data_IF_537375629367
#
_entry.id   IF_537375629367
#
_cell.length_a   1.000
_cell.length_b   1.000
_cell.length_c   1.000
_cell.angle_alpha   90.00
_cell.angle_beta   90.00
_cell.angle_gamma   90.00
#
_symmetry.space_group_name_H-M   'P 1'
#
loop_
_entity.id
_entity.type
_entity.pdbx_description
1 polymer ?
#
# COMPACT_ATOMS: atom_id res chain seq x y z
N UNK A 1 14.64 6.18 -14.57
CA UNK A 1 13.71 5.87 -13.97
C UNK A 1 12.39 5.24 -14.37
N UNK A 2 11.73 4.53 -14.44
CA UNK A 2 10.92 4.06 -15.24
C UNK A 2 9.44 4.00 -14.28
N UNK A 3 8.17 4.73 -14.10
CA UNK A 3 7.13 5.16 -13.87
C UNK A 3 6.08 3.73 -14.10
N UNK A 4 6.04 3.39 -13.33
CA UNK A 4 4.66 2.00 -13.50
C UNK A 4 3.22 2.63 -12.62
N UNK A 5 2.24 2.57 -12.98
CA UNK A 5 0.79 2.58 -12.84
C UNK A 5 0.28 1.33 -12.01
N UNK A 6 -0.18 1.48 -10.95
CA UNK A 6 -1.16 0.08 -9.97
C UNK A 6 -2.50 0.03 -10.87
N UNK A 7 -2.78 -0.84 -11.32
CA UNK A 7 -3.89 -1.44 -11.64
C UNK A 7 -4.94 -1.55 -10.50
N UNK A 8 -4.12 -2.09 -9.14
CA UNK A 8 -5.32 -2.66 -8.05
C UNK A 8 -4.59 -3.16 -7.07
N UNK A 9 -4.70 -2.56 -6.23
CA UNK A 9 -4.58 -2.62 -4.95
C UNK A 9 -5.13 -4.05 -4.13
N UNK A 10 -4.84 -4.67 -3.66
CA UNK A 10 -5.09 -6.48 -2.93
C UNK A 10 -4.98 -5.89 -1.73
N UNK A 11 -4.39 -5.63 -0.92
CA UNK A 11 -3.51 -5.51 1.16
C UNK A 11 -2.76 -4.57 1.25
N UNK A 12 -2.91 -4.14 2.33
CA UNK A 12 -1.75 -3.63 2.78
C UNK A 12 -1.66 -4.94 4.02
N UNK A 13 0.12 -5.19 3.79
CA UNK A 13 0.32 -6.58 5.14
C UNK A 13 1.13 -6.17 5.95
N UNK A 14 1.85 -5.04 5.55
CA UNK A 14 2.93 -4.14 6.77
C UNK A 14 2.61 -2.49 6.62
N UNK A 15 2.97 -1.97 7.45
CA UNK A 15 3.11 -0.49 7.64
C UNK A 15 3.58 0.15 6.27
N UNK A 16 4.57 -0.69 5.42
CA UNK A 16 5.47 -0.20 4.55
C UNK A 16 5.08 -1.20 3.14
N UNK A 17 4.83 -2.41 3.39
CA UNK A 17 4.48 -3.37 2.15
C UNK A 17 3.34 -3.75 1.91
N UNK A 18 2.77 -2.95 0.56
CA UNK A 18 1.90 -3.60 0.60
C UNK A 18 1.63 -4.73 -0.89
N UNK A 19 0.29 -5.15 -0.82
CA UNK A 19 0.34 -6.22 -2.19
C UNK A 19 -0.45 -5.40 -3.20
N UNK A 20 0.21 -5.53 -4.88
CA UNK A 20 -0.46 -4.50 -5.46
C UNK A 20 -0.26 -5.29 -7.08
N UNK A 21 -1.12 -5.09 -8.23
CA UNK A 21 -1.10 -5.46 -8.69
C UNK A 21 -0.46 -4.15 -10.02
N UNK A 22 0.88 -4.37 -10.59
CA UNK A 22 1.18 -3.69 -11.56
C UNK A 22 1.30 -3.82 -13.06
N UNK A 23 1.05 -2.13 -13.49
CA UNK A 23 0.48 -2.86 -14.96
C UNK A 23 2.04 -2.01 -15.85
N UNK A 24 2.34 -3.25 -16.91
CA UNK A 24 3.21 -2.94 -17.58
C UNK A 24 2.62 -2.40 -19.12
N UNK A 25 1.61 -2.91 -19.17
CA UNK A 25 0.55 -2.62 -20.78
C UNK A 25 0.65 -3.92 -21.37
N UNK A 26 0.53 -4.01 -22.72
CA UNK A 26 -0.27 -5.02 -23.43
C UNK A 26 -1.22 -6.42 -22.51
N UNK A 27 -1.31 -5.82 -21.73
CA UNK A 27 -2.54 -7.22 -20.95
C UNK A 27 -1.57 -7.68 -20.12
N UNK A 28 -0.48 -7.21 -20.03
CA UNK A 28 0.47 -7.47 -18.79
C UNK A 28 0.61 -7.12 -17.23
N UNK A 29 -0.21 -7.48 -16.62
CA UNK A 29 -0.21 -7.40 -14.96
C UNK A 29 1.20 -8.09 -14.08
N UNK A 30 1.65 -7.68 -13.15
CA UNK A 30 2.47 -8.10 -11.77
C UNK A 30 2.20 -7.92 -10.92
N UNK A 31 1.85 -9.17 -10.36
CA UNK A 31 1.01 -9.21 -9.32
C UNK A 31 2.14 -9.54 -7.87
N UNK A 32 2.99 -8.05 -7.42
CA UNK A 32 4.26 -8.49 -6.41
C UNK A 32 3.87 -7.29 -4.97
N UNK A 33 4.29 -7.70 -3.69
CA UNK A 33 4.66 -7.05 -2.93
C UNK A 33 5.47 -6.07 -3.22
N UNK A 34 5.29 -4.75 -2.79
CA UNK A 34 6.05 -3.48 -3.24
C UNK A 34 5.60 -3.22 -1.58
N UNK A 35 7.47 -2.24 -1.68
CA UNK A 35 7.74 -1.41 -0.05
C UNK A 35 8.15 0.24 -0.57
N UNK A 36 7.28 0.65 0.25
CA UNK A 36 7.45 1.96 -0.03
C UNK A 36 8.68 2.96 0.49
N UNK A 37 9.23 3.50 -1.10
CA UNK A 37 10.46 4.15 -0.81
C UNK A 37 10.57 5.05 0.35
N UNK A 38 11.86 5.34 1.57
CA UNK A 38 11.36 5.91 2.96
C UNK A 38 10.59 6.10 3.48
N UNK A 39 9.92 4.96 3.71
CA UNK A 39 9.10 4.21 4.73
C UNK A 39 9.83 2.88 5.51
N UNK A 40 10.38 2.99 7.05
CA UNK A 40 10.88 1.89 7.47
C UNK A 40 9.90 1.81 8.33
N UNK A 41 8.69 1.34 8.15
CA UNK A 41 8.12 0.82 9.24
C UNK A 41 8.40 -0.41 10.37
N UNK A 42 8.62 -0.33 11.55
CA UNK A 42 8.51 -1.52 12.87
C UNK A 42 8.23 -2.54 12.12
N UNK A 43 8.64 -3.81 12.17
CA UNK A 43 8.22 -4.78 12.37
C UNK A 43 7.80 -5.67 12.74
N UNK A 44 5.60 -5.81 12.66
CA UNK A 44 4.64 -6.47 13.47
C UNK A 44 5.08 -7.31 13.75
N UNK A 45 6.23 -8.30 13.77
CA UNK A 45 6.60 -9.43 14.77
C UNK A 45 7.72 -9.31 15.51
N UNK A 46 7.64 -8.26 16.14
CA UNK A 46 8.76 -7.99 17.18
C UNK A 46 7.73 -8.28 18.54
N UNK A 47 8.25 -9.32 20.19
CA UNK A 47 8.04 -9.69 21.20
C UNK A 47 7.69 -8.29 21.70
N UNK A 48 7.96 -6.90 21.38
CA UNK A 48 7.63 -5.81 22.49
C UNK A 48 6.58 -5.16 22.29
N UNK A 49 5.57 -5.38 23.35
CA UNK A 49 4.23 -4.45 23.10
C UNK A 49 3.88 -2.97 22.66
N UNK A 50 5.21 -2.47 22.54
CA UNK A 50 4.89 -1.09 22.22
C UNK A 50 5.30 -0.66 20.98
N UNK A 51 6.32 -1.40 20.16
CA UNK A 51 6.76 -1.47 18.58
C UNK A 51 5.12 -1.85 18.07
N UNK A 52 4.80 -3.23 18.57
CA UNK A 52 3.48 -3.82 17.78
C UNK A 52 1.99 -2.93 17.80
N UNK A 53 2.37 -1.54 18.62
CA UNK A 53 0.92 -0.83 18.80
C UNK A 53 1.59 0.32 17.64
N UNK A 54 2.57 0.36 17.46
CA UNK A 54 2.62 1.30 16.86
C UNK A 54 2.77 0.94 15.33
N UNK A 55 3.14 -0.43 15.08
CA UNK A 55 3.13 -0.94 13.76
C UNK A 55 1.93 -1.21 13.25
N UNK A 56 0.99 -1.27 14.20
CA UNK A 56 -0.74 -1.57 14.21
C UNK A 56 -0.89 -0.29 13.59
N UNK A 57 -0.81 1.03 14.18
CA UNK A 57 -1.50 2.10 13.89
C UNK A 57 -0.87 2.57 12.57
N UNK A 58 0.72 2.37 12.41
CA UNK A 58 0.86 2.74 10.94
C UNK A 58 0.25 1.86 9.61
N UNK A 59 -0.48 0.78 10.01
CA UNK A 59 -0.70 -0.27 8.77
C UNK A 59 -2.16 0.61 8.83
N UNK A 60 -2.84 0.88 10.03
CA UNK A 60 -4.34 1.41 9.73
C UNK A 60 -4.24 2.83 9.18
N UNK A 61 -3.69 3.36 9.81
CA UNK A 61 -3.34 4.91 9.18
C UNK A 61 -3.23 4.70 7.56
N UNK A 62 -2.25 3.87 6.80
CA UNK A 62 -1.82 3.71 5.81
C UNK A 62 -3.31 2.99 5.08
N UNK A 63 -3.91 2.19 5.26
CA UNK A 63 -5.35 1.46 4.73
C UNK A 63 -6.21 3.08 4.62
N UNK A 64 -6.74 3.54 5.44
CA UNK A 64 -7.51 4.56 5.41
C UNK A 64 -7.38 5.54 4.17
N UNK A 65 -5.46 6.42 4.74
CA UNK A 65 -5.18 6.99 3.40
C UNK A 65 -5.62 6.35 1.84
N UNK A 66 -4.96 5.48 1.75
CA UNK A 66 -5.40 4.09 0.45
C UNK A 66 -6.89 4.70 0.00
N UNK A 67 -7.48 3.75 0.99
CA UNK A 67 -9.52 4.28 0.82
C UNK A 67 -9.71 5.64 0.46
N UNK A 68 -9.19 6.33 1.25
CA UNK A 68 -9.33 7.91 0.59
C UNK A 68 -8.74 8.45 -0.50
N UNK A 69 -8.16 8.27 -1.28
CA UNK A 69 -6.87 8.16 -2.54
C UNK A 69 -8.21 7.54 -3.63
N UNK A 70 -8.88 6.52 -2.91
CA UNK A 70 -8.83 5.46 -4.09
C UNK A 70 -10.60 6.10 -4.21
N UNK A 71 -11.22 6.73 -3.33
CA UNK A 71 -12.89 7.56 -3.17
C UNK A 71 -12.48 8.56 -4.07
N UNK A 72 -11.63 8.96 -3.91
CA UNK A 72 -11.16 10.66 -4.33
C UNK A 72 -11.06 11.02 -5.63
N UNK A 73 -10.32 9.65 -6.33
CA UNK A 73 -10.02 9.17 -7.90
C UNK A 73 -11.37 8.98 -8.42
N UNK A 74 -12.26 8.36 -7.78
CA UNK A 74 -13.97 7.74 -8.45
C UNK A 74 -14.64 8.82 -8.40
N UNK A 75 -14.85 9.11 -7.57
CA UNK A 75 -15.36 11.05 -7.49
C UNK A 75 -14.81 11.82 -8.73
N UNK A 76 -13.52 11.77 -9.01
CA UNK A 76 -12.87 12.08 -10.24
C UNK A 76 -13.18 12.14 -11.95
N UNK A 77 -13.34 11.22 -11.41
CA UNK A 77 -14.22 10.10 -12.77
C UNK A 77 -15.37 10.36 -13.20
N UNK A 78 -16.16 10.72 -11.97
CA UNK A 78 -17.72 10.61 -12.26
C UNK A 78 -18.39 11.79 -11.99
N UNK A 79 -16.99 13.08 -12.97
CA UNK A 79 -17.81 14.40 -13.07
C UNK A 79 -17.50 14.71 -14.18
#
# INVERSE_FOLDING_TARGET
MYEYKISRLYKVIDGDTIEVDIDLGFDIAIHKPVRLAGVDTPESRTKDAYEKKLGLEAKEWLKLQLKEIWQNYWLVICW
#
